data_IF_150494063373
#
_entry.id   IF_150494063373
#
_cell.length_a   1.000
_cell.length_b   1.000
_cell.length_c   1.000
_cell.angle_alpha   90.00
_cell.angle_beta   90.00
_cell.angle_gamma   90.00
#
_symmetry.space_group_name_H-M   'P 1'
#
loop_
_entity.id
_entity.type
_entity.pdbx_description
1 polymer ?
#
# COMPACT_ATOMS: atom_id res chain seq x y z
N UNK A 1 15.82 29.69 32.86
CA UNK A 1 16.37 28.83 33.46
C UNK A 1 15.21 27.50 32.44
N UNK A 2 14.22 27.97 31.56
CA UNK A 2 13.85 26.81 30.96
C UNK A 2 14.45 26.06 29.83
N UNK A 3 15.48 26.61 29.18
CA UNK A 3 16.49 26.14 28.31
C UNK A 3 17.07 24.85 28.79
N UNK A 4 17.44 24.71 30.12
CA UNK A 4 18.11 22.97 30.16
C UNK A 4 17.54 21.76 30.43
N UNK A 5 15.85 22.04 30.88
CA UNK A 5 14.85 21.16 30.29
C UNK A 5 14.85 20.21 29.11
N UNK A 6 14.54 21.42 28.20
CA UNK A 6 14.79 21.04 26.62
C UNK A 6 15.64 20.44 26.22
N UNK A 7 16.87 20.41 26.93
CA UNK A 7 18.24 19.91 26.68
C UNK A 7 17.69 18.12 26.54
N UNK A 8 17.06 17.67 27.88
CA UNK A 8 17.21 16.45 28.23
C UNK A 8 16.20 15.72 27.78
N UNK A 9 14.90 15.99 27.19
CA UNK A 9 14.14 15.82 26.44
C UNK A 9 13.68 15.37 24.88
N UNK A 10 14.97 15.88 24.41
CA UNK A 10 15.08 16.14 22.97
C UNK A 10 14.06 17.10 22.25
N UNK A 11 14.01 17.27 20.96
CA UNK A 11 12.87 18.22 20.51
C UNK A 11 11.88 17.21 20.02
N UNK A 12 10.72 18.10 19.76
CA UNK A 12 9.33 16.97 19.22
C UNK A 12 9.97 16.34 17.97
N UNK A 13 10.93 16.60 16.94
CA UNK A 13 11.24 15.98 15.97
C UNK A 13 12.11 15.02 16.17
N UNK A 14 12.79 15.03 17.53
CA UNK A 14 13.94 14.18 17.74
C UNK A 14 13.40 13.19 18.27
N UNK A 15 12.28 13.31 18.97
CA UNK A 15 11.38 12.23 19.27
C UNK A 15 10.50 11.04 18.49
N UNK A 16 9.95 11.98 17.43
CA UNK A 16 9.14 11.20 16.23
C UNK A 16 10.17 10.61 15.56
N UNK A 17 11.23 11.51 15.21
CA UNK A 17 12.15 10.63 14.60
C UNK A 17 12.77 9.05 15.15
N UNK A 18 12.84 9.03 16.89
CA UNK A 18 13.31 7.85 16.68
C UNK A 18 12.22 7.11 17.16
N UNK A 19 11.27 7.61 17.15
CA UNK A 19 9.73 6.49 17.09
C UNK A 19 9.62 5.97 16.14
N UNK A 20 9.98 6.47 14.80
CA UNK A 20 9.81 6.02 13.45
C UNK A 20 10.86 4.91 13.17
N UNK A 21 11.97 5.84 13.65
CA UNK A 21 13.47 4.53 13.22
C UNK A 21 13.58 3.20 12.84
N UNK A 22 13.06 2.21 13.95
CA UNK A 22 12.87 1.01 14.24
C UNK A 22 11.74 0.51 13.11
N UNK A 23 10.90 1.48 12.36
CA UNK A 23 10.26 1.09 10.90
C UNK A 23 11.54 1.34 9.99
N UNK A 24 11.87 2.23 9.82
CA UNK A 24 12.95 2.49 8.84
C UNK A 24 13.83 1.28 8.50
N UNK A 25 14.25 0.87 9.43
CA UNK A 25 15.22 -0.48 9.99
C UNK A 25 14.55 -1.60 9.23
N UNK A 26 13.29 -1.60 9.47
CA UNK A 26 12.72 -2.93 8.85
C UNK A 26 12.50 -2.47 7.23
N UNK A 27 12.53 -1.57 6.76
CA UNK A 27 12.21 -0.93 5.30
C UNK A 27 13.58 -1.49 5.13
N UNK A 28 14.35 -0.97 5.14
CA UNK A 28 16.03 -1.35 4.98
C UNK A 28 16.18 -2.72 4.71
N UNK A 29 15.80 -3.34 5.96
CA UNK A 29 15.96 -4.95 5.74
C UNK A 29 15.35 -5.42 4.50
N UNK A 30 13.36 -5.64 4.62
CA UNK A 30 13.09 -5.50 3.31
C UNK A 30 13.98 -5.63 1.58
N UNK A 31 14.01 -4.08 1.95
CA UNK A 31 15.03 -3.47 0.55
C UNK A 31 16.12 -4.96 0.02
N UNK A 32 16.51 -5.41 1.00
CA UNK A 32 17.50 -6.09 0.48
C UNK A 32 17.05 -7.45 -0.32
N UNK A 33 16.23 -7.76 -0.09
CA UNK A 33 15.30 -8.52 -1.03
C UNK A 33 14.47 -8.13 -1.81
N UNK A 34 13.86 -7.03 -1.85
CA UNK A 34 13.03 -6.22 -2.94
C UNK A 34 13.78 -5.77 -4.16
N UNK A 35 15.08 -5.24 -4.43
CA UNK A 35 15.79 -5.07 -5.36
C UNK A 35 16.41 -5.69 -6.06
N UNK A 36 16.27 -7.08 -5.77
CA UNK A 36 17.30 -8.19 -6.16
C UNK A 36 15.80 -8.42 -7.55
N UNK A 37 14.89 -7.94 -7.18
CA UNK A 37 13.67 -8.36 -7.84
C UNK A 37 13.40 -7.63 -9.60
N UNK A 38 12.90 -9.07 -10.42
CA UNK A 38 12.65 -8.14 -11.82
C UNK A 38 11.31 -6.97 -11.80
N UNK A 39 11.34 -6.31 -12.74
CA UNK A 39 9.81 -5.47 -12.78
C UNK A 39 8.49 -6.12 -12.66
N UNK A 40 8.62 -7.23 -13.31
CA UNK A 40 7.63 -8.07 -12.98
C UNK A 40 7.13 -8.67 -12.24
N UNK A 41 8.23 -8.88 -10.91
CA UNK A 41 7.98 -9.55 -9.66
C UNK A 41 7.50 -8.31 -8.61
N UNK A 42 8.51 -7.28 -8.73
CA UNK A 42 8.07 -6.33 -8.24
C UNK A 42 6.58 -5.54 -8.21
N UNK A 43 6.12 -5.23 -9.67
CA UNK A 43 4.73 -5.24 -9.75
C UNK A 43 3.98 -6.29 -9.12
N UNK A 44 4.27 -7.47 -9.26
CA UNK A 44 3.44 -8.62 -8.79
C UNK A 44 3.28 -8.26 -7.13
N UNK A 45 4.12 -8.03 -6.22
CA UNK A 45 4.32 -7.66 -4.75
C UNK A 45 2.52 -6.94 -4.51
N UNK A 46 2.55 -5.98 -5.46
CA UNK A 46 0.95 -5.60 -5.15
C UNK A 46 -0.19 -6.25 -4.87
N UNK A 47 -0.17 -7.03 -5.82
CA UNK A 47 -1.36 -8.45 -5.79
C UNK A 47 -1.26 -9.42 -4.81
N UNK A 48 0.15 -9.22 -4.24
CA UNK A 48 0.30 -10.65 -2.89
C UNK A 48 -0.03 -9.64 -2.30
N UNK A 49 0.55 -8.36 -1.86
CA UNK A 49 -0.42 -7.64 -0.84
C UNK A 49 -1.87 -7.76 -0.67
N UNK A 50 -2.64 -7.20 -1.48
CA UNK A 50 -3.50 -7.35 -1.43
C UNK A 50 -4.54 -8.23 -1.06
N UNK A 51 -3.78 -9.72 -1.59
CA UNK A 51 -3.97 -11.20 -1.30
C UNK A 51 -4.13 -11.54 0.29
N UNK A 52 -3.08 -10.85 0.72
CA UNK A 52 -2.50 -11.04 1.98
C UNK A 52 -3.47 -10.28 3.18
N UNK A 53 -3.83 -9.40 2.39
CA UNK A 53 -5.09 -8.56 3.36
C UNK A 53 -5.90 -9.46 2.91
N UNK A 54 -6.81 -9.90 2.31
CA UNK A 54 -8.21 -10.24 2.08
C UNK A 54 -7.93 -11.73 2.74
N UNK A 55 -6.81 -12.64 2.65
CA UNK A 55 -7.17 -13.72 3.25
C UNK A 55 -7.04 -13.41 4.83
N UNK A 56 -6.02 -12.14 5.37
CA UNK A 56 -5.89 -12.27 6.77
C UNK A 56 -7.81 -11.89 7.26
N UNK A 57 -8.26 -10.88 6.62
CA UNK A 57 -9.92 -10.63 6.88
C UNK A 57 -10.90 -11.51 6.55
N UNK A 58 -10.25 -12.73 5.94
CA UNK A 58 -11.72 -13.37 5.10
C UNK A 58 -12.74 -14.38 6.13
N UNK A 59 -12.23 -14.34 7.09
CA UNK A 59 -13.12 -14.84 8.09
C UNK A 59 -14.61 -13.96 8.75
N UNK A 60 -13.84 -12.92 8.90
CA UNK A 60 -14.45 -12.06 9.44
C UNK A 60 -15.61 -11.48 8.41
N UNK A 61 -15.41 -11.37 7.03
CA UNK A 61 -16.13 -10.48 6.34
C UNK A 61 -17.04 -11.77 5.53
N UNK A 62 -16.31 -12.71 5.69
CA UNK A 62 -17.28 -13.80 5.50
C UNK A 62 -18.74 -14.01 6.46
N UNK A 63 -18.56 -14.18 7.23
CA UNK A 63 -19.34 -14.05 8.34
C UNK A 63 -20.36 -12.64 8.28
N UNK A 64 -19.84 -11.62 8.03
CA UNK A 64 -20.72 -10.50 7.61
C UNK A 64 -21.49 -10.64 6.70
N UNK A 65 -20.72 -11.11 5.06
CA UNK A 65 -21.78 -11.35 4.09
C UNK A 65 -22.82 -12.54 4.63
N UNK A 66 -22.84 -13.63 5.73
CA UNK A 66 -23.58 -14.77 5.60
C UNK A 66 -24.84 -13.75 6.42
N UNK A 67 -24.41 -12.90 7.64
CA UNK A 67 -25.40 -12.87 8.66
C UNK A 67 -26.10 -11.34 7.59
N UNK A 68 -25.81 -10.41 6.72
CA UNK A 68 -26.30 -9.45 5.98
C UNK A 68 -27.16 -10.36 5.30
N UNK A 69 -26.74 -11.36 4.49
CA UNK A 69 -27.92 -12.20 3.52
C UNK A 69 -28.45 -12.74 4.40
N UNK A 70 -28.50 -13.29 5.60
CA UNK A 70 -29.88 -13.73 6.73
C UNK A 70 -30.52 -12.61 6.66
N UNK A 71 -30.78 -11.31 7.10
CA UNK A 71 -31.15 -10.52 7.29
C UNK A 71 -32.18 -10.30 6.03
N UNK A 72 -31.14 -10.25 4.87
CA UNK A 72 -32.34 -9.86 3.52
C UNK A 72 -32.78 -11.11 3.13
N UNK A 73 -32.47 -12.22 3.30
CA UNK A 73 -33.59 -13.37 2.82
C UNK A 73 -35.26 -13.71 3.65
N UNK A 74 -34.82 -13.42 4.86
CA UNK A 74 -35.60 -13.47 5.73
C UNK A 74 -36.77 -12.07 6.25
N UNK A 75 -37.38 -11.77 5.01
CA UNK A 75 -38.36 -10.63 5.08
C UNK A 75 -39.11 -10.61 6.95
N UNK A 76 -39.73 -11.44 6.82
CA UNK A 76 -40.15 -11.84 8.55
C UNK A 76 -39.56 -11.88 9.73
N UNK A 77 -38.36 -11.76 9.97
CA UNK A 77 -37.81 -11.84 10.62
C UNK A 77 -37.99 -10.76 12.11
N UNK A 78 -37.89 -11.23 13.10
CA UNK A 78 -38.12 -10.56 14.11
C UNK A 78 -37.64 -9.21 14.30
N UNK A 79 -37.51 -8.08 14.90
CA UNK A 79 -36.85 -6.86 15.06
C UNK A 79 -35.90 -7.22 16.56
N UNK A 80 -35.85 -7.51 17.31
CA UNK A 80 -34.86 -8.34 18.72
C UNK A 80 -34.06 -8.96 17.85
N UNK A 81 -34.61 -10.15 16.87
CA UNK A 81 -33.46 -10.92 16.18
C UNK A 81 -32.17 -9.94 15.11
N UNK A 82 -32.99 -9.24 14.57
CA UNK A 82 -32.64 -8.26 13.44
C UNK A 82 -31.27 -7.79 14.05
N UNK A 83 -31.45 -6.98 16.00
CA UNK A 83 -30.90 -6.35 16.64
C UNK A 83 -29.56 -7.02 16.91
N UNK A 84 -29.36 -8.11 17.12
CA UNK A 84 -29.12 -8.91 17.63
C UNK A 84 -27.95 -9.43 16.86
N UNK A 85 -28.50 -9.91 15.46
CA UNK A 85 -27.61 -9.80 14.04
C UNK A 85 -27.05 -8.67 13.93
N UNK A 86 -27.71 -7.39 13.93
CA UNK A 86 -26.33 -6.47 13.77
C UNK A 86 -25.37 -5.92 14.86
N UNK A 87 -26.08 -5.96 16.01
CA UNK A 87 -24.43 -6.02 16.78
C UNK A 87 -23.44 -7.06 16.56
N UNK A 88 -23.81 -8.25 16.32
CA UNK A 88 -22.63 -9.23 15.67
C UNK A 88 -22.29 -8.81 14.81
N UNK A 89 -22.31 -7.99 13.61
CA UNK A 89 -22.16 -7.28 12.31
C UNK A 89 -21.45 -6.79 12.84
N UNK A 90 -21.79 -5.48 13.98
CA UNK A 90 -20.91 -4.40 14.27
C UNK A 90 -19.54 -4.81 15.03
N UNK A 91 -19.30 -5.73 15.83
CA UNK A 91 -18.36 -6.41 16.66
C UNK A 91 -17.81 -7.21 15.60
N UNK A 92 -18.00 -7.91 14.57
CA UNK A 92 -16.86 -8.81 13.25
C UNK A 92 -16.58 -7.14 12.50
N UNK A 93 -17.17 -6.34 12.26
CA UNK A 93 -16.52 -5.33 11.09
C UNK A 93 -15.39 -4.38 12.08
N UNK A 94 -15.69 -4.33 13.56
CA UNK A 94 -14.64 -4.04 14.42
C UNK A 94 -13.91 -4.60 14.59
N UNK A 95 -13.47 -6.17 14.40
CA UNK A 95 -12.67 -6.91 14.66
C UNK A 95 -12.11 -7.07 13.50
N UNK A 96 -12.62 -7.24 12.04
CA UNK A 96 -12.01 -6.86 10.87
C UNK A 96 -11.30 -5.83 10.33
N UNK A 97 -11.55 -4.57 10.74
CA UNK A 97 -10.53 -3.48 11.15
C UNK A 97 -9.71 -3.59 11.88
N UNK A 98 -9.05 -4.40 12.92
CA UNK A 98 -7.79 -4.28 13.93
C UNK A 98 -7.21 -5.12 13.11
N UNK A 99 -7.59 -6.34 12.58
CA UNK A 99 -7.40 -7.48 11.73
C UNK A 99 -6.71 -6.90 10.55
N UNK A 100 -7.00 -5.50 10.18
CA UNK A 100 -6.82 -4.79 8.50
C UNK A 100 -5.44 -4.29 9.20
N UNK A 101 -5.55 -2.84 10.29
CA UNK A 101 -4.74 -2.80 10.58
C UNK A 101 -3.40 -3.18 11.14
N UNK A 102 -3.13 -4.46 11.69
CA UNK A 102 -2.28 -5.20 12.11
C UNK A 102 -1.34 -5.73 10.91
N UNK A 103 -2.07 -6.11 10.06
CA UNK A 103 -1.90 -6.76 8.47
C UNK A 103 -1.44 -5.73 7.35
N UNK A 104 -1.94 -4.30 7.64
CA UNK A 104 -0.95 -3.41 7.10
C UNK A 104 0.33 -2.98 7.48
N UNK A 105 0.19 -3.10 8.94
CA UNK A 105 1.79 -2.85 9.83
C UNK A 105 2.39 -3.88 9.49
N UNK A 106 2.51 -5.13 9.39
CA UNK A 106 3.31 -6.53 8.75
C UNK A 106 3.84 -5.72 7.52
N UNK A 107 2.95 -6.00 6.57
CA UNK A 107 3.12 -5.19 4.96
C UNK A 107 4.18 -3.93 4.60
N UNK A 108 3.54 -2.80 5.83
CA UNK A 108 4.45 -1.79 5.59
C UNK A 108 5.44 -1.60 5.37
N UNK A 109 6.51 -2.78 5.84
CA UNK A 109 7.94 -2.27 5.35
C UNK A 109 8.17 -3.24 4.44
N UNK A 110 7.64 -3.89 3.70
CA UNK A 110 7.55 -4.01 1.98
C UNK A 110 7.56 -3.62 0.82
N UNK A 111 6.15 -2.83 1.76
CA UNK A 111 5.42 -2.02 0.91
C UNK A 111 6.18 -1.00 0.29
N UNK A 112 7.05 -0.16 1.19
CA UNK A 112 7.41 0.94 1.66
C UNK A 112 8.70 0.55 0.54
N UNK A 113 9.67 -0.48 0.79
CA UNK A 113 11.02 -1.08 0.07
C UNK A 113 10.48 -1.00 -1.34
N UNK A 114 8.80 -1.57 -1.93
CA UNK A 114 8.41 -1.64 -3.35
C UNK A 114 8.07 -0.31 -3.61
N UNK A 115 8.17 0.86 -3.00
CA UNK A 115 7.96 2.17 -3.80
C UNK A 115 9.22 2.83 -3.45
N UNK A 116 10.45 2.63 -2.73
CA UNK A 116 11.81 3.08 -3.22
C UNK A 116 12.18 2.43 -4.35
N UNK A 117 11.73 1.52 -4.49
CA UNK A 117 12.97 0.41 -5.10
C UNK A 117 12.27 0.71 -7.01
N UNK A 118 10.34 1.04 -6.67
CA UNK A 118 10.28 1.48 -7.80
C UNK A 118 10.91 3.19 -8.42
N UNK A 119 10.76 3.99 -7.29
CA UNK A 119 11.81 5.40 -7.23
C UNK A 119 13.12 5.22 -8.01
N UNK A 120 14.00 4.10 -7.41
CA UNK A 120 15.11 3.91 -7.94
C UNK A 120 15.13 3.85 -9.64
N UNK A 121 14.13 2.68 -9.84
CA UNK A 121 14.12 2.13 -11.13
C UNK A 121 13.78 2.90 -12.25
N UNK A 122 12.51 4.36 -11.99
CA UNK A 122 12.61 5.20 -13.02
C UNK A 122 13.41 6.76 -12.83
N UNK A 123 14.60 6.55 -11.59
CA UNK A 123 15.80 7.43 -11.55
C UNK A 123 17.17 6.77 -12.13
N UNK A 124 17.19 5.39 -12.29
CA UNK A 124 18.24 4.69 -12.92
C UNK A 124 17.86 4.56 -14.75
N UNK A 125 16.76 4.43 -14.74
CA UNK A 125 16.38 3.77 -16.27
C UNK A 125 15.76 4.92 -17.13
N UNK A 126 16.01 5.33 -18.21
CA UNK A 126 14.80 5.88 -18.98
C UNK A 126 13.45 5.38 -19.22
N UNK A 127 13.34 3.77 -19.36
CA UNK A 127 12.81 3.56 -19.24
C UNK A 127 12.08 1.69 -18.31
N UNK A 128 11.25 1.87 -17.96
CA UNK A 128 10.70 0.44 -17.07
C UNK A 128 10.16 -0.26 -17.79
N UNK A 129 10.25 -1.42 -17.81
CA UNK A 129 9.40 -2.52 -18.66
C UNK A 129 8.96 -3.30 -18.26
N UNK A 130 7.69 -3.80 -18.49
CA UNK A 130 6.74 -4.38 -17.58
C UNK A 130 6.13 -5.57 -18.82
N UNK A 131 5.46 -6.44 -18.34
CA UNK A 131 4.31 -6.95 -19.02
C UNK A 131 3.23 -6.44 -19.17
N UNK A 132 2.45 -6.42 -19.93
CA UNK A 132 0.92 -5.60 -20.13
C UNK A 132 -0.36 -6.21 -19.92
N UNK A 133 -0.90 -5.21 -19.05
CA UNK A 133 -2.04 -5.44 -18.27
C UNK A 133 -2.94 -4.41 -19.01
N UNK A 134 -4.64 -5.05 -18.57
CA UNK A 134 -5.95 -4.05 -19.50
C UNK A 134 -5.80 -2.38 -18.83
N UNK A 135 -4.94 -2.53 -17.31
CA UNK A 135 -4.84 -1.32 -16.66
C UNK A 135 -3.50 -0.28 -17.63
N UNK A 136 -2.51 -0.95 -17.81
CA UNK A 136 -1.45 -0.02 -18.78
C UNK A 136 -1.81 -0.04 -20.19
N UNK A 137 -3.09 -0.53 -20.64
CA UNK A 137 -3.49 -0.48 -21.76
C UNK A 137 -4.46 1.05 -21.90
N UNK A 138 -5.06 1.11 -20.56
CA UNK A 138 -6.31 1.88 -20.36
C UNK A 138 -5.30 3.44 -19.99
N UNK A 139 -4.15 2.75 -19.37
CA UNK A 139 -2.93 4.07 -19.37
C UNK A 139 -2.66 4.85 -20.10
N UNK A 140 -2.01 3.86 -21.14
CA UNK A 140 -1.44 4.30 -22.70
C UNK A 140 -2.19 5.18 -23.53
N UNK A 141 -3.72 5.39 -23.54
CA UNK A 141 -4.55 5.78 -24.25
C UNK A 141 -4.54 7.35 -23.96
N UNK A 142 -4.05 7.71 -22.37
CA UNK A 142 -4.60 9.11 -22.21
C UNK A 142 -3.02 10.00 -21.96
N UNK A 143 -1.80 8.91 -21.37
CA UNK A 143 -0.70 8.96 -20.49
C UNK A 143 0.47 8.66 -21.90
N UNK A 144 1.10 9.76 -22.45
CA UNK A 144 2.07 10.03 -23.66
C UNK A 144 3.58 9.07 -23.45
N UNK A 145 3.85 8.70 -22.16
CA UNK A 145 4.77 8.71 -20.98
C UNK A 145 4.66 6.71 -21.07
N UNK A 146 3.78 6.03 -21.69
CA UNK A 146 3.51 4.55 -21.41
C UNK A 146 2.65 4.65 -23.00
N UNK A 147 3.81 3.29 -23.49
CA UNK A 147 3.90 2.70 -24.83
C UNK A 147 3.43 1.28 -24.30
N UNK A 148 2.37 0.91 -24.98
CA UNK A 148 2.09 -0.61 -25.34
C UNK A 148 2.75 -1.26 -26.69
N UNK A 149 3.78 -2.16 -26.66
CA UNK A 149 4.02 -2.84 -27.84
C UNK A 149 4.03 -4.58 -27.22
N UNK A 150 3.65 -4.93 -28.17
CA UNK A 150 2.82 -6.49 -28.27
C UNK A 150 1.99 -6.74 -26.79
N UNK A 151 3.15 -7.67 -25.94
CA UNK A 151 2.57 -8.52 -24.77
C UNK A 151 3.39 -7.26 -23.81
N UNK A 152 3.87 -6.19 -24.01
CA UNK A 152 5.19 -5.31 -23.03
C UNK A 152 4.14 -3.99 -22.95
N UNK A 153 4.20 -3.38 -21.42
CA UNK A 153 4.30 -1.54 -21.39
C UNK A 153 5.54 -1.59 -20.76
N UNK A 154 5.95 -0.39 -21.44
CA UNK A 154 7.26 0.31 -21.45
C UNK A 154 6.69 1.64 -20.85
N UNK A 155 7.06 2.20 -19.47
CA UNK A 155 7.07 3.31 -18.58
C UNK A 155 7.96 4.33 -18.93
N UNK A 156 8.39 5.03 -19.27
CA UNK A 156 9.33 6.52 -19.54
C UNK A 156 9.36 6.91 -18.06
N UNK A 157 10.41 7.36 -18.25
CA UNK A 157 10.43 8.35 -16.88
C UNK A 157 10.28 9.42 -17.08
N UNK A 158 10.01 10.25 -18.31
CA UNK A 158 10.25 11.13 -18.32
C UNK A 158 8.44 11.70 -19.24
N UNK A 159 8.50 12.93 -18.89
CA UNK A 159 6.68 13.06 -19.35
C UNK A 159 6.52 14.82 -19.65
N UNK A 160 5.40 15.01 -20.26
CA UNK A 160 4.86 16.68 -20.49
C UNK A 160 4.26 16.56 -19.24
N UNK A 161 4.50 18.01 -18.48
CA UNK A 161 3.89 18.64 -17.43
C UNK A 161 3.56 19.90 -17.37
N UNK A 162 2.87 20.64 -17.39
CA UNK A 162 2.41 22.47 -17.23
C UNK A 162 3.43 22.76 -18.49
N UNK A 163 3.64 22.11 -20.05
CA UNK A 163 4.53 22.55 -21.24
C UNK A 163 5.72 22.28 -20.71
N UNK A 164 6.42 22.01 -19.71
CA UNK A 164 7.86 21.34 -19.41
C UNK A 164 7.86 20.32 -19.43
N UNK A 165 9.18 19.74 -19.77
CA UNK A 165 9.22 18.02 -20.03
C UNK A 165 10.18 17.89 -18.70
N UNK A 166 9.73 17.13 -17.84
CA UNK A 166 9.82 16.67 -16.43
C UNK A 166 10.42 15.25 -16.66
N UNK A 167 11.78 15.02 -15.94
CA UNK A 167 12.40 13.73 -15.68
C UNK A 167 11.87 13.37 -14.12
N UNK A 168 11.85 12.25 -13.91
CA UNK A 168 11.96 11.56 -12.80
C UNK A 168 13.53 11.20 -12.20
N UNK A 169 13.55 12.10 -11.69
CA UNK A 169 15.12 12.44 -10.85
C UNK A 169 15.15 12.33 -9.09
N UNK A 170 14.60 10.98 -8.29
CA UNK A 170 14.10 11.36 -7.06
C UNK A 170 14.25 10.12 -6.45
N UNK A 171 15.00 9.32 -5.46
CA UNK A 171 15.10 8.20 -4.61
C UNK A 171 14.97 9.10 -3.34
N UNK A 172 13.39 8.04 -2.77
CA UNK A 172 13.29 7.98 -1.55
C UNK A 172 13.92 7.80 -0.35
N UNK A 173 14.48 9.39 0.88
CA UNK A 173 15.19 9.25 1.89
C UNK A 173 14.52 8.74 2.56
N UNK A 174 15.38 8.04 3.76
CA UNK A 174 14.89 7.80 4.76
C UNK A 174 13.75 8.30 5.99
N UNK A 175 14.19 9.89 5.55
CA UNK A 175 12.83 10.74 6.51
C UNK A 175 11.60 10.62 5.36
N UNK A 176 11.53 9.87 3.76
CA UNK A 176 10.43 9.89 3.26
C UNK A 176 9.53 8.40 3.46
N UNK A 177 10.58 7.52 3.95
CA UNK A 177 10.25 6.12 4.25
C UNK A 177 9.57 5.83 5.72
#
# INVERSE_FOLDING_TARGET
>A
MLSFFKKFLGSKSERDIKAIMPVVEQIHEAYKEIQKLSNDELRAKTQEFKNRIANYIAEEESKIAELKASIENEIEMDVEEKAEIYKQIDALSKLSYQKSQKILDEILPEAFAVMKDTARRFYENEKVVVTATQMDRDLAAYFDNIQIEGDKAIYKNQWMAGGNLITWDMVHYDVQL
#
